data_IF_296375389629
#
_entry.id   IF_296375389629
#
_cell.length_a   1.000
_cell.length_b   1.000
_cell.length_c   1.000
_cell.angle_alpha   90.00
_cell.angle_beta   90.00
_cell.angle_gamma   90.00
#
_symmetry.space_group_name_H-M   'P 1'
#
loop_
_entity.id
_entity.type
_entity.pdbx_description
1 polymer ?
#
# COMPACT_ATOMS: atom_id res chain seq x y z
N UNK A 1 -12.05 8.22 -17.79
CA UNK A 1 -12.85 9.67 -17.66
C UNK A 1 -12.77 10.49 -18.74
N UNK A 2 -13.95 10.57 -19.42
CA UNK A 2 -13.41 11.85 -20.81
C UNK A 2 -14.46 13.46 -20.75
N UNK A 3 -13.78 14.01 -19.68
CA UNK A 3 -14.50 15.03 -19.69
C UNK A 3 -14.58 16.33 -21.11
N UNK A 4 -15.94 16.75 -21.60
CA UNK A 4 -15.96 18.05 -22.53
C UNK A 4 -15.43 17.09 -24.10
N UNK A 5 -14.87 15.92 -24.04
CA UNK A 5 -14.41 15.16 -25.28
C UNK A 5 -12.92 15.15 -25.30
N UNK A 6 -11.85 15.56 -24.14
CA UNK A 6 -10.62 15.12 -23.95
C UNK A 6 -10.18 13.97 -24.53
N UNK A 7 -9.38 14.00 -25.03
CA UNK A 7 -8.55 12.52 -25.47
C UNK A 7 -7.45 12.41 -24.35
N UNK A 8 -7.07 13.44 -23.73
CA UNK A 8 -6.37 13.44 -22.74
C UNK A 8 -6.69 13.90 -21.43
N UNK A 9 -6.98 12.72 -20.57
CA UNK A 9 -7.36 12.98 -18.71
C UNK A 9 -7.10 14.66 -18.25
N UNK A 10 -8.35 15.41 -18.36
CA UNK A 10 -8.36 16.34 -17.44
C UNK A 10 -7.12 16.31 -15.78
N UNK A 11 -6.48 17.44 -15.89
CA UNK A 11 -5.86 17.53 -14.31
C UNK A 11 -6.64 18.12 -13.19
N UNK A 12 -7.43 17.26 -11.90
CA UNK A 12 -7.40 18.01 -11.43
C UNK A 12 -6.79 18.75 -10.01
N UNK A 13 -6.83 19.70 -9.97
CA UNK A 13 -5.60 20.68 -9.07
C UNK A 13 -6.84 21.72 -8.22
N UNK A 14 -7.25 20.32 -7.29
CA UNK A 14 -8.52 21.06 -6.62
C UNK A 14 -8.41 20.20 -5.13
N UNK A 15 -8.45 20.61 -4.35
CA UNK A 15 -8.47 20.15 -2.90
C UNK A 15 -9.88 19.31 -2.69
N UNK A 16 -10.79 20.97 -2.96
CA UNK A 16 -12.45 20.34 -2.59
C UNK A 16 -13.27 20.20 -3.85
N UNK A 17 -14.40 19.76 -3.57
CA UNK A 17 -15.28 19.35 -4.75
C UNK A 17 -16.40 19.91 -4.31
N UNK A 18 -17.42 21.14 -5.44
CA UNK A 18 -18.59 21.50 -5.19
C UNK A 18 -19.82 20.02 -5.25
N UNK A 19 -20.61 20.25 -4.36
CA UNK A 19 -22.01 19.24 -4.11
C UNK A 19 -23.14 20.36 -5.32
N UNK A 20 -23.93 19.79 -5.58
CA UNK A 20 -25.46 20.32 -6.47
C UNK A 20 -26.20 20.77 -5.32
N UNK A 21 -26.08 19.97 -4.35
CA UNK A 21 -27.06 20.65 -3.24
C UNK A 21 -26.36 20.07 -1.86
N UNK A 22 -27.34 20.12 -0.35
CA UNK A 22 -27.13 19.59 0.70
C UNK A 22 -27.02 18.47 0.99
N UNK A 23 -28.00 18.11 0.34
CA UNK A 23 -28.53 16.50 0.23
C UNK A 23 -27.42 15.38 -0.56
N UNK A 24 -27.23 15.77 -1.35
CA UNK A 24 -26.01 14.85 -2.50
C UNK A 24 -24.81 15.31 -1.81
N UNK A 25 -24.54 16.16 -0.96
CA UNK A 25 -23.62 16.65 0.17
C UNK A 25 -23.19 15.51 1.28
N UNK A 26 -24.20 15.85 1.69
CA UNK A 26 -24.78 14.20 3.01
C UNK A 26 -25.01 13.32 2.51
N UNK A 27 -25.08 13.00 1.38
CA UNK A 27 -24.95 11.26 0.88
C UNK A 27 -23.41 10.69 0.43
N UNK A 28 -22.89 11.47 -0.39
CA UNK A 28 -21.66 11.53 -0.81
C UNK A 28 -20.70 11.17 0.73
N UNK A 29 -20.74 12.49 2.03
CA UNK A 29 -20.49 11.74 3.34
C UNK A 29 -20.58 10.57 3.51
N UNK A 30 -21.75 9.94 3.95
CA UNK A 30 -22.36 8.71 4.31
C UNK A 30 -22.01 7.32 3.46
N UNK A 31 -21.21 7.80 1.81
CA UNK A 31 -20.89 6.60 1.24
C UNK A 31 -21.88 6.30 0.65
N UNK A 32 -22.96 6.82 0.55
CA UNK A 32 -24.47 6.16 -0.07
C UNK A 32 -24.48 7.14 -1.63
N UNK A 33 -23.41 7.79 -1.68
CA UNK A 33 -23.68 8.34 -3.43
C UNK A 33 -21.85 9.04 -4.01
N UNK A 34 -21.69 8.00 -4.91
CA UNK A 34 -20.41 8.04 -5.66
C UNK A 34 -19.81 9.29 -5.95
N UNK A 35 -18.70 9.96 -5.28
CA UNK A 35 -18.28 11.41 -5.84
C UNK A 35 -17.03 11.36 -5.45
N UNK A 36 -16.40 12.66 -5.48
CA UNK A 36 -15.10 13.70 -4.97
C UNK A 36 -15.75 13.82 -3.58
N UNK A 37 -15.09 14.06 -3.02
CA UNK A 37 -15.39 15.39 -1.45
C UNK A 37 -14.51 16.23 -1.54
N UNK A 38 -13.01 15.64 -0.99
CA UNK A 38 -11.44 16.15 -0.94
C UNK A 38 -10.52 15.35 -1.09
N UNK A 39 -9.73 15.86 -1.59
CA UNK A 39 -8.49 15.27 -2.58
C UNK A 39 -7.70 14.28 -1.85
N UNK A 40 -7.77 14.70 -0.48
CA UNK A 40 -7.08 14.04 0.26
C UNK A 40 -7.63 12.07 0.37
N UNK A 41 -8.88 12.15 0.33
CA UNK A 41 -9.74 11.06 0.56
C UNK A 41 -10.03 10.26 -1.22
N UNK A 42 -9.88 11.38 -1.99
CA UNK A 42 -10.20 10.88 -3.40
C UNK A 42 -10.06 11.71 -4.70
N UNK A 43 -9.29 11.87 -5.89
CA UNK A 43 -8.85 13.12 -6.74
C UNK A 43 -9.39 12.18 -8.28
N UNK A 44 -9.77 12.55 -9.13
CA UNK A 44 -9.85 12.14 -10.38
C UNK A 44 -8.70 11.99 -11.00
N UNK A 45 -7.75 12.37 -11.18
CA UNK A 45 -6.63 11.90 -11.22
C UNK A 45 -5.52 11.19 -10.91
N UNK A 46 -5.71 11.20 -9.62
CA UNK A 46 -4.87 10.29 -8.73
C UNK A 46 -6.28 8.65 -9.03
N UNK A 47 -7.29 8.90 -8.66
CA UNK A 47 -7.82 7.38 -9.32
C UNK A 47 -7.50 7.00 -10.14
N UNK A 48 -6.90 8.09 -11.64
CA UNK A 48 -6.76 7.04 -12.79
C UNK A 48 -5.36 6.48 -12.90
N UNK A 49 -4.54 7.08 -12.24
CA UNK A 49 -2.72 6.18 -11.46
C UNK A 49 -3.42 5.18 -10.82
N UNK A 50 -4.09 4.83 -10.13
CA UNK A 50 -4.69 3.99 -9.16
C UNK A 50 -5.17 3.00 -9.78
N UNK A 51 -6.25 2.90 -10.56
CA UNK A 51 -7.00 2.32 -11.40
C UNK A 51 -5.41 1.54 -12.55
N UNK A 52 -4.45 2.29 -12.67
CA UNK A 52 -3.29 1.85 -13.80
C UNK A 52 -2.46 0.72 -12.98
N UNK A 53 -2.30 1.05 -12.51
CA UNK A 53 -1.46 -0.16 -11.12
C UNK A 53 -1.85 -0.80 -10.42
N UNK A 54 -3.40 -1.01 -10.29
CA UNK A 54 -4.12 -1.93 -10.02
C UNK A 54 -3.88 -3.01 -11.18
N UNK A 55 -4.55 -2.22 -12.43
CA UNK A 55 -4.22 -3.51 -13.44
C UNK A 55 -2.68 -3.55 -13.98
N UNK A 56 -1.81 -3.09 -13.17
CA UNK A 56 -0.79 -3.71 -14.15
C UNK A 56 0.12 -4.72 -13.05
N UNK A 57 -0.38 -4.40 -11.44
CA UNK A 57 0.14 -5.41 -10.68
C UNK A 57 -0.71 -6.87 -10.70
N UNK A 58 -2.09 -6.89 -11.35
CA UNK A 58 -3.09 -7.74 -11.27
C UNK A 58 -4.50 -7.58 -9.85
N UNK A 59 -4.15 -6.21 -9.04
CA UNK A 59 -5.14 -6.07 -7.91
C UNK A 59 -5.92 -5.38 -8.12
N UNK A 60 -7.22 -5.87 -7.31
CA UNK A 60 -8.73 -5.41 -7.46
C UNK A 60 -8.30 -3.66 -7.29
N UNK A 61 -7.23 -3.04 -6.73
CA UNK A 61 -7.74 -1.71 -6.58
C UNK A 61 -5.94 -1.39 -6.03
N UNK A 62 -5.78 -0.04 -5.90
CA UNK A 62 -4.94 0.79 -5.29
C UNK A 62 -4.49 2.03 -4.99
N UNK A 63 -3.72 1.98 -3.71
CA UNK A 63 -4.16 3.56 -2.85
C UNK A 63 -2.80 4.23 -3.39
N UNK A 64 -2.50 5.50 -3.95
CA UNK A 64 -1.66 6.25 -4.34
C UNK A 64 -1.33 7.29 -2.75
N UNK A 65 -0.07 7.32 -2.41
CA UNK A 65 0.10 8.22 -1.52
C UNK A 65 1.38 9.15 -2.13
N UNK A 66 1.65 9.88 -1.49
CA UNK A 66 3.11 11.26 -0.92
C UNK A 66 4.18 10.68 -1.34
N UNK A 67 4.58 9.43 -0.35
CA UNK A 67 5.58 8.55 -0.65
C UNK A 67 5.86 7.16 -0.37
N UNK A 68 6.32 6.21 -0.79
CA UNK A 68 6.70 4.87 -0.51
C UNK A 68 6.75 4.83 0.97
N UNK A 69 6.99 5.33 1.88
CA UNK A 69 6.62 5.43 3.27
C UNK A 69 5.46 5.13 4.08
N UNK A 70 5.22 6.47 2.96
CA UNK A 70 3.54 6.91 3.49
C UNK A 70 2.57 5.85 2.92
N UNK A 71 2.43 5.32 1.99
CA UNK A 71 2.20 3.16 1.36
C UNK A 71 2.08 2.75 2.69
N UNK A 72 3.49 2.34 3.20
CA UNK A 72 3.67 1.10 4.13
C UNK A 72 3.71 1.65 5.45
N UNK A 73 3.29 3.12 5.99
CA UNK A 73 2.53 2.78 7.26
C UNK A 73 0.81 3.52 6.96
N UNK A 74 0.54 3.72 6.12
CA UNK A 74 -1.47 3.94 6.12
C UNK A 74 -1.55 2.42 5.90
N UNK A 75 -0.76 1.64 5.20
CA UNK A 75 -1.43 0.29 5.51
C UNK A 75 -1.02 -0.27 6.33
N UNK A 76 -0.01 -0.25 7.13
CA UNK A 76 0.28 -0.79 8.55
C UNK A 76 -0.67 -0.79 9.50
N UNK A 77 -0.71 0.81 9.22
CA UNK A 77 -1.88 1.37 10.78
C UNK A 77 -2.86 0.75 10.59
N UNK A 78 -3.46 0.28 9.26
CA UNK A 78 -4.52 0.22 8.82
C UNK A 78 -4.90 -1.60 8.88
N UNK A 79 -3.64 -2.47 9.44
CA UNK A 79 -3.98 -3.84 9.45
C UNK A 79 -3.01 -4.24 10.82
N UNK A 80 -2.94 -3.19 11.51
CA UNK A 80 -2.50 -3.76 13.19
C UNK A 80 -2.76 -2.65 13.94
N UNK A 81 -3.02 -3.47 15.22
CA UNK A 81 -3.50 -2.45 16.43
C UNK A 81 -2.29 -2.95 17.52
N UNK A 82 -2.22 -2.01 18.61
CA UNK A 82 -1.66 -2.82 19.93
C UNK A 82 -1.98 -3.72 20.41
N UNK A 83 -0.88 -4.84 20.35
CA UNK A 83 -0.53 -6.40 21.02
C UNK A 83 -0.55 -7.45 19.75
N UNK A 84 -0.56 -6.77 18.34
CA UNK A 84 -0.40 -7.44 17.34
C UNK A 84 1.11 -7.83 16.76
N UNK A 85 1.35 -8.43 16.22
CA UNK A 85 2.31 -9.17 15.50
C UNK A 85 2.69 -9.11 14.11
N UNK A 86 3.93 -8.92 13.97
CA UNK A 86 4.35 -8.67 12.35
C UNK A 86 5.46 -9.28 12.55
N UNK A 87 5.61 -10.22 11.38
CA UNK A 87 6.65 -10.86 10.86
C UNK A 87 7.86 -10.71 9.81
N UNK A 88 8.56 -9.93 9.84
CA UNK A 88 9.30 -9.20 8.99
C UNK A 88 10.86 -9.72 8.48
N UNK A 89 11.33 -10.02 7.12
CA UNK A 89 12.45 -10.32 7.04
C UNK A 89 13.54 -9.15 7.40
N UNK A 90 14.73 -10.01 7.87
CA UNK A 90 15.77 -9.07 8.48
C UNK A 90 16.36 -8.17 7.52
N UNK A 91 16.61 -7.85 6.47
CA UNK A 91 16.62 -7.10 5.27
C UNK A 91 15.59 -6.26 4.91
N UNK A 92 15.37 -5.23 4.64
CA UNK A 92 14.55 -4.45 4.71
C UNK A 92 15.63 -2.60 4.54
N UNK A 93 14.92 -2.37 3.63
CA UNK A 93 15.42 -0.41 3.21
C UNK A 93 15.17 0.01 4.89
N UNK A 94 15.99 0.54 5.39
CA UNK A 94 16.20 1.23 6.12
C UNK A 94 15.10 2.14 6.39
N UNK A 95 14.50 3.15 6.44
CA UNK A 95 13.33 3.51 6.70
C UNK A 95 12.31 2.50 6.96
N UNK A 96 12.36 1.21 6.70
CA UNK A 96 11.09 0.66 6.77
C UNK A 96 11.18 -0.11 8.29
N UNK A 97 12.85 -0.68 7.91
CA UNK A 97 13.39 -1.07 9.05
C UNK A 97 13.13 -0.03 10.27
N UNK A 98 13.70 1.11 10.51
CA UNK A 98 13.39 2.00 11.62
C UNK A 98 11.87 2.51 12.11
N UNK A 99 10.57 2.23 10.67
CA UNK A 99 9.70 2.57 11.55
C UNK A 99 8.81 1.16 12.16
N UNK A 100 9.62 -0.19 11.81
CA UNK A 100 9.44 -1.47 12.57
C UNK A 100 10.09 -1.29 13.56
N UNK A 101 11.35 -0.78 14.00
CA UNK A 101 12.10 -1.28 14.70
C UNK A 101 11.70 0.09 16.10
N UNK A 102 11.49 0.77 15.76
CA UNK A 102 11.30 1.94 16.62
C UNK A 102 9.70 2.68 16.90
N UNK A 103 9.51 2.80 15.62
CA UNK A 103 7.80 3.35 15.36
C UNK A 103 6.83 2.50 16.12
N UNK A 104 6.46 1.25 15.56
CA UNK A 104 5.55 0.48 15.91
C UNK A 104 6.10 -0.04 17.49
N UNK A 105 7.01 -0.74 17.73
CA UNK A 105 7.17 -0.63 19.77
C UNK A 105 6.87 -0.12 20.04
N UNK A 106 6.94 1.48 19.73
CA UNK A 106 6.19 2.85 20.57
C UNK A 106 4.55 2.68 20.61
N UNK A 107 3.78 2.01 19.64
CA UNK A 107 2.70 2.04 19.31
C UNK A 107 1.99 0.68 20.13
N UNK A 108 2.72 -0.44 20.63
CA UNK A 108 2.44 -1.44 21.16
C UNK A 108 2.58 -2.59 20.38
N UNK A 109 3.47 -2.37 18.91
CA UNK A 109 2.89 -3.64 17.70
C UNK A 109 4.60 -4.23 18.10
N UNK A 110 4.34 -5.44 18.59
CA UNK A 110 5.87 -6.30 18.33
C UNK A 110 6.09 -6.64 16.64
N UNK A 111 7.34 -6.12 16.13
CA UNK A 111 7.95 -6.91 14.92
C UNK A 111 9.16 -8.18 14.87
N UNK A 112 8.97 -9.32 14.32
CA UNK A 112 9.82 -10.37 14.64
C UNK A 112 10.60 -10.15 13.10
N UNK A 113 11.60 -9.84 13.11
CA UNK A 113 12.97 -10.09 12.37
C UNK A 113 13.41 -11.76 12.11
N UNK A 114 12.76 -11.66 10.69
CA UNK A 114 13.49 -13.53 10.49
C UNK A 114 14.34 -13.21 9.28
N UNK A 115 15.06 -14.55 9.01
CA UNK A 115 15.29 -14.89 7.00
C UNK A 115 14.16 -15.80 6.65
N UNK A 116 13.59 -14.75 5.99
CA UNK A 116 12.45 -15.07 4.56
C UNK A 116 12.89 -15.78 4.34
N UNK A 117 14.29 -15.81 3.43
CA UNK A 117 14.55 -17.30 3.11
C UNK A 117 14.61 -18.76 3.18
N UNK A 118 13.98 -18.49 4.30
CA UNK A 118 13.96 -19.96 5.35
C UNK A 118 12.57 -20.30 5.64
N UNK A 119 11.60 -20.50 5.15
CA UNK A 119 10.21 -21.11 5.38
C UNK A 119 10.12 -21.24 6.68
N UNK A 120 10.65 -22.31 7.27
CA UNK A 120 10.70 -22.79 8.78
C UNK A 120 11.26 -22.26 9.21
N UNK A 121 12.08 -21.14 9.34
CA UNK A 121 12.31 -19.95 10.28
C UNK A 121 11.07 -18.94 10.27
N UNK A 122 10.32 -18.63 9.58
CA UNK A 122 9.21 -17.55 9.54
C UNK A 122 8.07 -18.75 9.72
N UNK A 123 8.07 -19.96 9.58
CA UNK A 123 7.24 -20.64 10.30
C UNK A 123 6.63 -20.37 11.83
N UNK A 124 8.31 -20.97 12.44
CA UNK A 124 8.31 -20.86 13.94
C UNK A 124 8.15 -19.26 14.60
N UNK A 125 7.85 -18.27 13.83
CA UNK A 125 8.16 -17.15 14.20
C UNK A 125 6.51 -16.45 14.57
N UNK A 126 5.74 -16.99 13.56
CA UNK A 126 4.02 -16.95 13.33
C UNK A 126 3.86 -16.93 14.74
N UNK A 127 2.88 -16.82 15.47
CA UNK A 127 1.98 -16.95 16.69
C UNK A 127 0.52 -16.43 16.25
N UNK A 128 -0.61 -16.40 17.48
CA UNK A 128 -2.28 -15.97 16.81
C UNK A 128 -1.89 -14.46 16.85
N UNK A 129 -0.96 -13.86 17.56
CA UNK A 129 -1.07 -12.55 17.24
C UNK A 129 -0.44 -12.12 15.95
N UNK A 130 0.25 -12.78 14.72
CA UNK A 130 0.39 -12.19 13.67
C UNK A 130 -0.58 -12.15 12.97
N UNK A 131 -0.64 -10.93 12.45
CA UNK A 131 -1.37 -10.36 11.55
C UNK A 131 -0.52 -9.92 9.81
N UNK A 132 0.65 -9.65 9.71
CA UNK A 132 1.17 -9.43 8.79
C UNK A 132 2.35 -10.02 8.67
N UNK A 133 3.03 -10.25 7.10
CA UNK A 133 4.29 -11.10 6.84
C UNK A 133 5.17 -10.06 5.98
N UNK A 134 5.88 -9.17 6.25
CA UNK A 134 6.25 -8.63 5.28
C UNK A 134 7.42 -8.48 4.68
N UNK A 135 7.90 -8.83 3.70
CA UNK A 135 9.36 -8.70 2.54
C UNK A 135 9.18 -7.63 1.85
N UNK A 136 10.71 -7.62 1.17
CA UNK A 136 11.13 -7.01 -0.25
C UNK A 136 12.38 -7.80 -1.38
N UNK A 137 11.78 -8.64 -1.77
CA UNK A 137 12.34 -8.86 -2.95
C UNK A 137 12.29 -8.63 -4.48
N UNK A 138 13.38 -8.24 -4.83
CA UNK A 138 14.37 -8.11 -3.99
C UNK A 138 14.89 -7.09 -2.78
N UNK A 139 15.43 -7.26 -2.19
CA UNK A 139 16.09 -6.45 -0.94
C UNK A 139 17.07 -5.52 -1.11
N UNK A 140 16.77 -4.61 -0.82
CA UNK A 140 17.59 -3.07 -0.36
C UNK A 140 18.51 -3.59 0.92
N UNK A 141 19.78 -3.76 1.04
CA UNK A 141 20.83 -3.11 0.00
C UNK A 141 21.23 -4.70 -0.90
N UNK A 142 21.16 -5.54 -0.33
CA UNK A 142 22.10 -6.79 -0.74
C UNK A 142 21.54 -7.39 -2.05
N UNK A 143 19.91 -7.01 -2.77
CA UNK A 143 19.40 -7.78 -3.83
C UNK A 143 19.11 -8.96 -3.66
N UNK A 144 18.92 -9.66 -2.09
CA UNK A 144 18.45 -11.14 -1.77
C UNK A 144 17.11 -11.23 -2.34
N UNK A 145 16.95 -12.49 -2.59
CA UNK A 145 15.68 -12.87 -2.97
C UNK A 145 14.94 -13.85 -1.90
N UNK A 146 13.62 -13.44 -2.28
CA UNK A 146 12.59 -14.46 -1.52
C UNK A 146 11.83 -15.41 -2.24
N UNK A 147 11.41 -16.54 -2.05
CA UNK A 147 10.81 -17.15 -2.59
C UNK A 147 9.41 -16.75 -2.21
N UNK A 148 8.66 -15.72 -3.03
CA UNK A 148 6.86 -15.18 -2.29
C UNK A 148 6.26 -16.48 -2.90
N UNK A 149 6.08 -17.33 -3.32
CA UNK A 149 4.92 -18.38 -3.36
C UNK A 149 5.20 -19.16 -1.76
N UNK A 150 6.48 -19.78 -1.41
CA UNK A 150 6.69 -20.45 -0.47
C UNK A 150 6.07 -19.60 1.28
N UNK A 151 6.59 -18.31 1.19
CA UNK A 151 6.07 -17.54 1.94
C UNK A 151 4.46 -16.97 1.71
N UNK A 152 3.95 -16.92 0.86
CA UNK A 152 2.58 -16.61 0.83
C UNK A 152 1.69 -18.01 0.95
N UNK A 153 2.43 -19.72 0.89
CA UNK A 153 1.76 -20.31 0.84
C UNK A 153 1.16 -20.59 2.66
N UNK A 154 2.81 -20.30 2.93
CA UNK A 154 3.20 -20.66 4.69
C UNK A 154 1.88 -19.73 5.48
N UNK A 155 2.05 -18.08 4.63
CA UNK A 155 0.99 -17.49 5.33
C UNK A 155 -0.58 -17.16 5.33
N UNK A 156 -0.75 -18.08 4.01
CA UNK A 156 -2.29 -18.47 3.77
C UNK A 156 -2.83 -19.55 5.03
N UNK A 157 -1.68 -20.52 4.91
CA UNK A 157 -2.00 -21.80 5.96
C UNK A 157 -2.00 -21.28 7.33
N UNK A 158 -1.98 -20.57 8.21
CA UNK A 158 -1.57 -19.89 9.23
C UNK A 158 -3.12 -18.49 9.34
N UNK A 159 -3.41 -18.16 8.30
CA UNK A 159 -4.80 -16.57 7.79
C UNK A 159 -3.84 -15.38 8.03
N UNK A 160 -2.70 -15.71 7.65
CA UNK A 160 -1.76 -14.25 7.72
C UNK A 160 -1.39 -13.88 6.65
N UNK A 161 -1.96 -12.63 6.22
CA UNK A 161 -1.69 -12.19 4.63
C UNK A 161 -0.10 -11.53 4.65
N UNK A 162 0.24 -11.97 3.28
CA UNK A 162 1.77 -11.46 3.27
C UNK A 162 1.54 -10.08 2.56
N UNK A 163 2.54 -9.13 2.87
CA UNK A 163 2.98 -7.83 2.01
C UNK A 163 4.30 -8.03 1.58
N UNK A 164 4.24 -7.41 0.26
CA UNK A 164 5.60 -7.32 -0.43
C UNK A 164 6.12 -6.28 -1.45
N UNK A 165 6.99 -5.54 -0.93
CA UNK A 165 8.03 -4.41 -1.67
C UNK A 165 8.48 -4.37 -2.59
N UNK A 166 7.41 -4.15 -3.62
CA UNK A 166 8.18 -5.06 -5.20
C UNK A 166 8.56 -3.63 -6.13
N UNK A 167 9.33 -2.35 -5.27
CA UNK A 167 9.84 -1.03 -5.89
C UNK A 167 10.81 -1.55 -6.65
N UNK A 168 11.63 -2.54 -6.35
CA UNK A 168 13.30 -2.47 -7.34
C UNK A 168 12.30 -3.69 -8.56
N UNK A 169 11.86 -4.35 -8.58
CA UNK A 169 10.98 -5.00 -10.11
C UNK A 169 9.90 -4.56 -10.63
N UNK A 170 9.13 -3.68 -10.16
CA UNK A 170 7.99 -2.92 -10.42
C UNK A 170 6.87 -4.33 -11.09
N UNK A 171 5.62 -3.86 -11.43
CA UNK A 171 5.19 -4.94 -12.03
C UNK A 171 5.53 -5.48 -13.52
N UNK A 172 6.10 -4.74 -14.17
CA UNK A 172 7.28 -5.49 -15.64
C UNK A 172 8.04 -6.88 -15.71
N UNK A 173 8.90 -6.46 -13.93
CA UNK A 173 9.32 -7.98 -13.65
C UNK A 173 9.24 -8.73 -12.83
N UNK A 174 8.08 -8.24 -12.06
CA UNK A 174 7.71 -9.11 -10.88
C UNK A 174 5.96 -8.72 -10.60
N UNK A 175 5.17 -9.48 -10.69
CA UNK A 175 4.04 -9.42 -9.90
C UNK A 175 3.68 -10.18 -8.63
N UNK A 176 3.88 -10.09 -7.27
CA UNK A 176 3.64 -10.74 -6.32
C UNK A 176 2.55 -10.82 -6.04
N UNK A 177 1.31 -10.67 -6.61
CA UNK A 177 -0.08 -11.09 -6.43
C UNK A 177 -0.05 -12.26 -7.43
N UNK A 178 0.59 -12.58 -8.72
CA UNK A 178 0.21 -13.84 -9.02
C UNK A 178 1.15 -14.63 -8.30
N UNK A 179 1.90 -14.36 -7.37
CA UNK A 179 2.76 -15.52 -6.35
C UNK A 179 2.08 -15.79 -4.89
N UNK A 180 1.06 -15.40 -4.73
CA UNK A 180 -0.12 -15.25 -3.77
C UNK A 180 0.02 -14.59 -2.55
N UNK A 181 1.10 -13.63 -2.32
CA UNK A 181 0.82 -12.00 -1.95
C UNK A 181 -0.56 -11.52 -1.87
N UNK A 182 -0.66 -10.95 -1.14
CA UNK A 182 -1.97 -10.13 -0.30
C UNK A 182 -1.78 -8.40 -0.83
N UNK A 183 -1.04 -8.03 -0.50
CA UNK A 183 -0.63 -6.67 -0.69
C UNK A 183 0.74 -6.39 -1.49
N UNK A 184 0.89 -5.56 -2.46
CA UNK A 184 1.88 -4.55 -2.55
C UNK A 184 2.30 -3.65 -2.65
N UNK A 185 3.37 -3.30 -2.03
CA UNK A 185 4.03 -2.32 -1.78
C UNK A 185 5.09 -1.42 -2.83
N UNK A 186 5.16 0.08 -3.06
CA UNK A 186 5.87 0.39 -4.58
C UNK A 186 6.12 2.24 -3.63
N UNK A 187 7.29 1.98 -3.49
CA UNK A 187 8.07 3.31 -3.59
C UNK A 187 8.12 3.75 -5.44
N UNK A 188 7.20 4.79 -5.64
CA UNK A 188 6.84 4.94 -7.24
C UNK A 188 7.33 6.16 -7.02
N UNK A 189 8.35 6.50 -5.92
CA UNK A 189 9.95 7.42 -6.48
C UNK A 189 10.41 7.45 -7.43
N UNK A 190 10.55 5.70 -7.50
CA UNK A 190 11.73 5.02 -8.37
C UNK A 190 11.38 4.78 -9.43
N UNK A 191 11.25 3.38 -9.96
CA UNK A 191 11.11 2.54 -11.16
C UNK A 191 9.83 3.29 -11.58
N UNK A 192 8.56 3.27 -11.54
CA UNK A 192 7.11 3.95 -11.77
C UNK A 192 7.41 5.19 -11.61
N UNK A 193 8.23 6.07 -11.40
CA UNK A 193 8.38 7.50 -11.96
C UNK A 193 9.12 7.90 -12.86
N UNK A 194 10.59 6.83 -12.56
CA UNK A 194 11.13 6.74 -13.78
C UNK A 194 12.33 7.77 -13.74
N UNK A 195 12.24 9.31 -13.30
CA UNK A 195 12.45 10.15 -13.24
C UNK A 195 13.89 10.83 -12.63
N UNK A 196 13.20 10.84 -11.21
CA UNK A 196 13.90 11.07 -10.00
C UNK A 196 13.50 12.55 -9.67
N UNK A 197 12.38 13.00 -10.23
CA UNK A 197 11.45 14.12 -10.24
C UNK A 197 10.53 14.51 -9.18
N UNK A 198 9.64 13.45 -8.50
CA UNK A 198 8.53 13.49 -7.99
C UNK A 198 8.85 12.20 -6.72
N UNK A 199 8.08 11.99 -5.63
CA UNK A 199 8.15 11.50 -4.73
C UNK A 199 6.69 10.99 -4.85
N UNK A 200 6.26 9.50 -4.63
CA UNK A 200 5.33 8.84 -4.78
C UNK A 200 5.24 7.71 -4.12
N UNK A 201 4.11 6.85 -3.70
CA UNK A 201 3.95 5.66 -3.15
C UNK A 201 2.60 5.32 -3.82
N UNK A 202 2.60 3.99 -3.32
CA UNK A 202 1.38 3.36 -3.83
C UNK A 202 1.36 1.78 -3.03
N UNK A 203 0.20 1.79 -2.54
CA UNK A 203 -0.76 -0.29 -2.11
C UNK A 203 -1.21 -0.85 -3.19
N UNK A 204 -1.40 -1.38 -3.40
CA UNK A 204 -2.41 -2.90 -4.20
C UNK A 204 -2.98 -4.08 -3.08
N UNK A 205 -4.01 -4.23 -3.85
CA UNK A 205 -4.15 -5.39 -3.20
C UNK A 205 -6.22 -5.14 -3.15
N UNK A 206 -6.60 -6.42 -2.28
CA UNK A 206 -8.09 -6.94 -2.02
C UNK A 206 -8.87 -4.99 -1.99
N UNK A 207 -9.99 -4.88 -2.82
CA UNK A 207 -10.52 -3.54 -2.86
C UNK A 207 -10.97 -2.86 -1.46
N UNK A 208 -11.96 -3.93 -0.66
CA UNK A 208 -12.16 -3.78 0.70
C UNK A 208 -11.00 -3.11 1.54
N UNK A 209 -9.46 -3.81 1.62
CA UNK A 209 -8.29 -3.77 2.32
C UNK A 209 -7.85 -2.36 1.87
N UNK A 210 -7.66 -2.07 0.37
CA UNK A 210 -7.66 -0.69 0.01
C UNK A 210 -8.25 0.89 0.30
N UNK A 211 -9.64 0.04 0.66
CA UNK A 211 -10.93 1.23 0.89
C UNK A 211 -10.36 1.38 2.09
N UNK A 212 -10.01 0.49 3.33
CA UNK A 212 -10.09 0.98 4.48
C UNK A 212 -8.58 1.70 4.43
N UNK A 213 -7.58 1.07 4.15
CA UNK A 213 -6.49 2.06 4.06
C UNK A 213 -6.52 3.40 3.14
N UNK A 214 -7.42 3.47 2.64
CA UNK A 214 -8.01 4.98 2.08
C UNK A 214 -8.05 5.53 3.13
N UNK A 215 -9.46 5.46 3.99
CA UNK A 215 -10.52 6.02 4.73
C UNK A 215 -9.61 5.90 6.23
N UNK A 216 -9.11 4.73 6.74
CA UNK A 216 -8.64 4.84 8.10
C UNK A 216 -6.97 5.45 8.22
N UNK A 217 -5.92 4.96 7.05
CA UNK A 217 -4.34 4.58 6.87
C UNK A 217 -4.28 6.47 6.39
N UNK A 218 -4.82 6.19 5.30
CA UNK A 218 -4.77 8.21 5.26
C UNK A 218 -4.97 9.29 5.89
N UNK A 219 -6.79 9.25 5.56
CA UNK A 219 -7.84 10.07 5.77
C UNK A 219 -7.35 10.26 7.13
N UNK A 220 -7.24 9.78 8.17
CA UNK A 220 -7.38 9.90 9.69
C UNK A 220 -6.25 9.80 10.09
N UNK A 221 -5.00 8.43 9.79
CA UNK A 221 -3.72 8.28 10.41
C UNK A 221 -3.26 9.33 9.97
N UNK A 222 -2.64 9.29 8.68
CA UNK A 222 -1.00 9.81 8.02
C UNK A 222 -1.16 10.88 7.17
N UNK A 223 -2.50 11.60 6.56
CA UNK A 223 -2.69 12.28 5.71
C UNK A 223 -1.70 12.57 4.48
N UNK A 224 -1.03 11.09 4.06
CA UNK A 224 -0.09 10.69 2.84
C UNK A 224 -0.81 10.88 1.72
N UNK A 225 -1.50 11.96 1.76
CA UNK A 225 -1.96 12.32 0.17
C UNK A 225 -1.05 12.54 -1.29
N UNK A 226 -1.19 11.65 -2.41
CA UNK A 226 -0.52 11.87 -3.52
C UNK A 226 -1.26 13.32 -3.91
N UNK A 227 -0.06 14.39 -4.27
CA UNK A 227 -0.97 15.51 -5.46
C UNK A 227 -0.85 14.53 -6.73
N UNK A 228 -2.27 15.99 -7.32
CA UNK A 228 -2.49 15.32 -8.73
C UNK A 228 -1.45 15.82 -9.79
N UNK A 229 -0.43 16.52 -9.26
CA UNK A 229 -0.06 17.62 -9.97
C UNK A 229 2.03 16.28 -10.16
N UNK A 230 2.07 15.50 -9.34
CA UNK A 230 2.94 14.42 -9.54
C UNK A 230 2.67 13.31 -10.79
#
# INVERSE_FOLDING_TARGET
MQCEGALAPPVYLTSTFAFENTEVGMQRFAGENPGYIYSRVGNPTVALLEGRLASLEGGEAALCTSSGMGAITSAIYSLVQAGDEIVADQTLYGCTFGVFRHGLSGLGVTVRHVDMTCPDAVAAAITPRTKLLYCESPANPNMRLIDLRAIADLGAAHGVPLMVDNTYCTPYLQRPLEHGATYVVHSATKYLGGHGDLLAGAVIGPAEAISRMRFFGVKEMTGASMSAFN
#
